data_IF_439767483619
#
_entry.id   IF_439767483619
#
_cell.length_a   1.000
_cell.length_b   1.000
_cell.length_c   1.000
_cell.angle_alpha   90.00
_cell.angle_beta   90.00
_cell.angle_gamma   90.00
#
_symmetry.space_group_name_H-M   'P 1'
#
loop_
_entity.id
_entity.type
_entity.pdbx_description
1 polymer ?
#
# COMPACT_ATOMS: atom_id res chain seq x y z
N UNK A 1 19.03 46.26 38.51
CA UNK A 1 17.92 45.52 38.00
C UNK A 1 17.38 45.40 36.70
N UNK A 2 17.86 46.12 35.47
CA UNK A 2 17.85 46.10 34.11
C UNK A 2 18.67 45.00 33.31
N UNK A 3 19.79 44.92 33.72
CA UNK A 3 20.66 43.85 33.10
C UNK A 3 20.44 41.93 33.38
N UNK A 4 19.73 41.86 34.43
CA UNK A 4 19.37 40.87 34.63
C UNK A 4 17.75 40.58 34.13
N UNK A 5 16.95 41.19 33.73
CA UNK A 5 15.66 41.39 32.80
C UNK A 5 16.32 40.68 31.66
N UNK A 6 16.79 41.67 31.11
CA UNK A 6 17.54 41.39 29.91
C UNK A 6 18.42 40.01 29.45
N UNK A 7 18.68 39.38 30.38
CA UNK A 7 19.77 38.14 29.85
C UNK A 7 18.09 37.31 30.40
N UNK A 8 17.02 37.00 31.14
CA UNK A 8 15.80 36.61 31.27
C UNK A 8 15.05 36.46 30.09
N UNK A 9 14.95 37.47 29.68
CA UNK A 9 14.18 37.79 28.29
C UNK A 9 15.11 37.00 27.14
N UNK A 10 16.08 36.78 27.43
CA UNK A 10 16.99 36.30 26.25
C UNK A 10 17.12 35.18 26.25
N UNK A 11 17.18 34.32 27.72
CA UNK A 11 16.60 32.65 27.34
C UNK A 11 15.33 32.15 27.19
N UNK A 12 14.90 33.02 27.63
CA UNK A 12 12.92 32.51 27.47
C UNK A 12 12.79 32.63 25.93
N UNK A 13 13.37 33.41 25.32
CA UNK A 13 13.16 33.82 23.78
C UNK A 13 13.74 32.75 23.03
N UNK A 14 14.90 32.02 23.55
CA UNK A 14 15.77 30.96 23.17
C UNK A 14 15.53 30.20 23.12
N UNK A 15 14.81 29.67 24.31
CA UNK A 15 13.94 28.48 24.63
C UNK A 15 12.27 28.36 23.78
N UNK A 16 11.61 29.55 23.31
CA UNK A 16 10.82 29.60 22.69
C UNK A 16 11.40 29.23 21.39
N UNK A 17 12.55 29.45 20.87
CA UNK A 17 12.87 29.32 19.65
C UNK A 17 13.06 27.78 19.53
N UNK A 18 13.26 27.57 20.64
CA UNK A 18 13.79 25.67 20.72
C UNK A 18 12.80 24.99 20.32
N UNK A 19 11.65 25.57 21.22
CA UNK A 19 10.31 24.56 21.21
C UNK A 19 9.53 24.52 19.74
N UNK A 20 9.93 25.56 19.26
CA UNK A 20 9.44 25.74 18.31
C UNK A 20 10.02 25.28 16.98
N UNK A 21 11.09 24.62 17.26
CA UNK A 21 12.10 24.26 16.14
C UNK A 21 11.95 22.67 16.09
N UNK A 22 11.39 22.10 17.80
CA UNK A 22 11.16 20.77 18.18
C UNK A 22 9.87 20.51 17.70
N UNK A 23 8.90 21.23 17.84
CA UNK A 23 7.62 21.02 17.63
C UNK A 23 7.50 21.47 16.17
N UNK A 24 8.13 21.82 15.34
CA UNK A 24 8.13 21.67 13.48
C UNK A 24 9.03 20.56 12.93
N UNK A 25 10.06 20.01 13.92
CA UNK A 25 11.10 18.41 13.52
C UNK A 25 9.95 17.67 13.37
N UNK A 26 8.89 17.53 14.59
CA UNK A 26 7.84 16.40 14.64
C UNK A 26 6.95 16.64 13.60
N UNK A 27 6.78 17.67 13.52
CA UNK A 27 5.32 17.88 12.33
C UNK A 27 5.96 17.20 10.84
N UNK A 28 7.20 17.63 10.46
CA UNK A 28 8.17 17.18 9.39
C UNK A 28 7.57 15.86 9.46
N UNK A 29 7.88 15.21 10.68
CA UNK A 29 7.86 13.18 10.69
C UNK A 29 6.82 13.03 9.77
N UNK A 30 6.21 13.41 8.72
CA UNK A 30 4.94 12.76 7.39
C UNK A 30 4.91 11.31 8.05
N UNK A 31 4.09 11.08 8.27
CA UNK A 31 3.09 9.73 8.31
C UNK A 31 3.70 9.09 6.72
N UNK A 32 4.91 8.26 6.34
CA UNK A 32 5.38 7.38 5.39
C UNK A 32 3.55 6.60 5.44
N UNK A 33 2.64 6.64 4.75
CA UNK A 33 1.71 6.12 4.42
C UNK A 33 2.25 4.89 3.80
N UNK A 34 2.23 3.65 3.92
CA UNK A 34 2.82 2.63 3.56
C UNK A 34 2.19 1.93 2.14
N UNK A 35 2.44 1.74 1.09
CA UNK A 35 1.90 1.61 -0.04
C UNK A 35 2.16 -0.33 -0.65
N UNK A 36 0.78 -0.46 -0.59
CA UNK A 36 0.98 -1.70 -1.42
C UNK A 36 0.69 -1.83 -3.15
N UNK A 37 1.11 -2.59 -4.03
CA UNK A 37 0.41 -2.68 -5.14
C UNK A 37 0.15 -4.31 -5.54
N UNK A 38 -0.62 -4.54 -6.44
CA UNK A 38 -0.81 -5.80 -7.38
C UNK A 38 -0.41 -5.88 -8.84
N UNK A 39 0.40 -6.29 -9.33
CA UNK A 39 0.46 -6.60 -10.79
C UNK A 39 0.06 -8.01 -11.00
N UNK A 40 -1.16 -7.93 -12.22
CA UNK A 40 -1.40 -9.04 -13.11
C UNK A 40 -1.27 -9.16 -14.15
N UNK A 41 -0.75 -10.27 -15.03
CA UNK A 41 -0.24 -10.97 -15.69
C UNK A 41 -1.29 -12.18 -16.44
N UNK A 42 -0.51 -12.60 -17.81
CA UNK A 42 -1.36 -13.80 -18.74
C UNK A 42 -1.64 -14.99 -18.12
N UNK A 43 -2.30 -15.71 -18.22
CA UNK A 43 -2.38 -17.24 -16.66
C UNK A 43 -2.29 -16.98 -15.64
N UNK A 44 -2.86 -16.30 -14.92
CA UNK A 44 -2.97 -15.95 -13.53
C UNK A 44 -1.02 -15.52 -13.11
N UNK A 45 -0.35 -15.06 -14.04
CA UNK A 45 0.91 -14.63 -13.31
C UNK A 45 0.26 -13.45 -12.83
N UNK A 46 1.75 -13.36 -11.51
CA UNK A 46 1.18 -12.06 -10.72
C UNK A 46 1.90 -11.61 -9.77
N UNK A 47 2.44 -10.51 -9.35
CA UNK A 47 3.66 -9.97 -8.78
C UNK A 47 2.25 -9.07 -7.75
N UNK A 48 3.38 -8.88 -6.26
CA UNK A 48 3.09 -7.89 -5.25
C UNK A 48 4.13 -7.26 -4.98
N UNK A 49 3.88 -6.37 -4.23
CA UNK A 49 4.95 -5.07 -3.48
C UNK A 49 3.88 -4.42 -2.39
N UNK A 50 4.03 -4.44 -0.82
CA UNK A 50 3.72 -4.14 0.34
C UNK A 50 4.80 -3.81 0.91
N UNK A 51 4.50 -2.73 2.03
CA UNK A 51 5.32 -1.75 3.12
C UNK A 51 6.70 -1.24 1.88
N UNK A 52 5.61 -0.58 1.06
CA UNK A 52 6.72 0.77 0.31
C UNK A 52 6.12 2.38 0.85
N UNK A 53 7.11 2.85 1.07
CA UNK A 53 6.82 4.27 1.37
C UNK A 53 6.45 5.11 0.15
N UNK A 54 6.42 4.80 -1.25
CA UNK A 54 5.41 5.37 -1.74
C UNK A 54 4.86 4.42 -3.48
N UNK A 55 3.47 4.52 -3.61
CA UNK A 55 3.23 4.04 -4.42
C UNK A 55 3.86 3.73 -5.90
N UNK A 56 5.13 4.37 -6.29
CA UNK A 56 5.73 3.96 -7.62
C UNK A 56 6.44 2.83 -7.36
N UNK A 57 6.91 2.96 -6.21
CA UNK A 57 8.19 1.64 -5.21
C UNK A 57 7.10 0.58 -5.25
N UNK A 58 6.15 0.72 -4.67
CA UNK A 58 5.63 -0.63 -4.88
C UNK A 58 4.96 -1.25 -6.06
N UNK A 59 4.49 -0.50 -6.80
CA UNK A 59 4.15 -0.89 -8.13
C UNK A 59 5.07 -1.26 -9.08
N UNK A 60 6.35 -0.82 -8.62
CA UNK A 60 7.70 -1.17 -9.82
C UNK A 60 7.93 -2.68 -8.90
N UNK A 61 7.79 -2.78 -7.58
CA UNK A 61 8.27 -4.30 -7.10
C UNK A 61 7.21 -5.25 -7.49
N UNK A 62 5.73 -4.75 -7.32
CA UNK A 62 4.45 -5.57 -7.80
C UNK A 62 5.30 -6.31 -9.65
N UNK A 63 5.48 -5.34 -10.52
CA UNK A 63 5.96 -5.62 -11.86
C UNK A 63 6.87 -6.31 -11.66
N UNK A 64 8.15 -6.19 -11.28
CA UNK A 64 9.66 -7.12 -11.02
C UNK A 64 9.40 -8.77 -11.11
N UNK A 65 8.20 -8.64 -9.72
CA UNK A 65 7.57 -10.10 -9.37
C UNK A 65 7.02 -10.63 -10.52
N UNK A 66 6.19 -9.91 -11.15
CA UNK A 66 5.28 -11.04 -12.03
C UNK A 66 5.81 -11.80 -13.02
N UNK A 67 6.23 -12.81 -12.73
CA UNK A 67 7.12 -13.98 -13.43
C UNK A 67 5.84 -14.16 -14.98
N UNK A 68 5.42 -13.12 -15.52
CA UNK A 68 4.30 -13.33 -17.09
C UNK A 68 4.60 -11.98 -17.59
N UNK A 69 4.24 -12.66 -19.07
CA UNK A 69 3.83 -11.69 -20.45
C UNK A 69 2.84 -10.92 -19.86
N UNK A 70 3.07 -9.44 -20.14
CA UNK A 70 2.14 -8.86 -20.50
C UNK A 70 1.33 -7.90 -18.71
N UNK A 71 2.42 -8.11 -17.49
CA UNK A 71 1.96 -7.86 -15.85
C UNK A 71 1.82 -6.43 -16.44
N UNK A 72 0.53 -5.98 -15.44
CA UNK A 72 0.10 -4.51 -15.81
C UNK A 72 -0.38 -4.70 -14.04
N UNK A 73 0.05 -3.17 -13.65
CA UNK A 73 -0.90 -2.72 -12.20
C UNK A 73 -1.87 -2.60 -11.95
N UNK A 74 -2.90 -3.22 -11.54
CA UNK A 74 -4.48 -3.58 -11.35
C UNK A 74 -4.72 -2.84 -10.18
N UNK A 75 -4.15 -2.43 -9.02
CA UNK A 75 -4.09 -1.98 -8.00
C UNK A 75 -3.04 -0.92 -7.13
N UNK A 76 -3.58 -0.45 -6.53
CA UNK A 76 -2.26 0.68 -5.74
C UNK A 76 -3.26 0.45 -4.57
N UNK A 77 -2.97 0.08 -3.18
CA UNK A 77 -3.34 0.17 -1.99
C UNK A 77 -2.66 1.11 -1.48
N UNK A 78 -3.85 1.10 -0.20
CA UNK A 78 -2.89 2.39 0.68
C UNK A 78 -4.60 2.22 1.66
N UNK A 79 -3.73 1.42 2.77
CA UNK A 79 -4.61 1.10 3.80
C UNK A 79 -5.98 0.11 3.78
N UNK A 80 -5.58 -0.69 3.26
CA UNK A 80 -6.42 -1.82 2.76
C UNK A 80 -5.62 -2.73 1.82
N UNK A 81 -6.20 -4.01 1.39
CA UNK A 81 -6.14 -4.92 0.76
C UNK A 81 -6.43 -5.16 -0.72
N UNK A 82 -5.67 -5.71 -1.48
CA UNK A 82 -5.94 -6.29 -2.94
C UNK A 82 -5.98 -7.32 -2.89
N UNK A 83 -6.71 -8.22 -3.59
CA UNK A 83 -6.22 -9.86 -3.93
C UNK A 83 -7.15 -10.26 -5.36
N UNK A 84 -6.35 -11.55 -5.53
CA UNK A 84 -6.47 -12.14 -7.00
C UNK A 84 -7.03 -13.36 -6.70
N UNK A 85 -8.11 -13.90 -7.48
CA UNK A 85 -8.27 -15.22 -7.96
C UNK A 85 -8.58 -15.82 -8.98
N UNK A 86 -8.00 -16.82 -9.57
CA UNK A 86 -7.68 -17.39 -10.95
C UNK A 86 -8.35 -18.19 -10.61
N UNK A 87 -8.92 -19.48 -12.12
CA UNK A 87 -9.32 -20.95 -11.94
C UNK A 87 -8.36 -21.78 -12.23
N UNK A 88 -8.21 -23.18 -11.04
CA UNK A 88 -7.00 -23.32 -10.57
C UNK A 88 -7.02 -24.34 -11.88
N UNK A 89 -8.13 -24.55 -12.41
CA UNK A 89 -7.87 -25.48 -13.55
C UNK A 89 -7.72 -25.05 -14.71
N UNK A 90 -7.73 -23.91 -15.31
CA UNK A 90 -7.90 -23.12 -16.44
C UNK A 90 -7.35 -21.60 -15.86
N UNK A 91 -6.37 -21.20 -15.68
CA UNK A 91 -5.29 -20.20 -15.02
C UNK A 91 -5.31 -19.17 -16.20
N UNK A 92 -5.83 -19.49 -17.21
CA UNK A 92 -5.44 -18.44 -18.79
C UNK A 92 -6.83 -18.29 -19.44
N UNK A 93 -8.04 -18.68 -18.06
CA UNK A 93 -9.30 -18.60 -19.10
C UNK A 93 -9.78 -17.41 -18.04
N UNK A 94 -9.98 -17.36 -16.79
CA UNK A 94 -10.34 -17.17 -16.01
C UNK A 94 -9.71 -16.08 -14.84
N UNK A 95 -9.93 -15.23 -14.41
CA UNK A 95 -9.20 -14.11 -12.64
C UNK A 95 -10.31 -13.35 -12.72
N UNK A 96 -9.97 -13.11 -11.24
CA UNK A 96 -10.55 -11.68 -10.79
C UNK A 96 -10.05 -11.11 -10.10
N UNK A 97 -9.77 -9.89 -9.83
CA UNK A 97 -9.13 -8.78 -8.60
C UNK A 97 -9.91 -7.76 -8.16
N UNK A 98 -9.72 -7.88 -6.94
CA UNK A 98 -10.63 -6.81 -5.86
C UNK A 98 -9.51 -6.08 -5.17
N UNK A 99 -9.76 -4.54 -4.32
CA UNK A 99 -9.13 -3.90 -3.68
C UNK A 99 -10.30 -3.77 -2.43
N UNK A 100 -9.98 -3.62 -1.29
CA UNK A 100 -10.88 -3.57 -0.31
C UNK A 100 -10.51 -3.12 1.22
N UNK A 101 -11.13 -2.34 1.91
CA UNK A 101 -10.07 -2.35 3.39
C UNK A 101 -10.49 -3.11 4.19
N UNK A 102 -10.62 -4.39 3.59
CA UNK A 102 -10.10 -5.91 4.77
C UNK A 102 -9.87 -6.68 3.21
N UNK A 103 -8.77 -7.65 4.06
CA UNK A 103 -8.24 -8.89 3.46
C UNK A 103 -9.55 -10.07 2.77
N UNK A 104 -10.35 -10.10 4.00
CA UNK A 104 -11.37 -10.84 3.24
C UNK A 104 -12.73 -10.59 2.68
N UNK A 105 -12.77 -9.21 2.68
CA UNK A 105 -13.44 -8.62 1.80
C UNK A 105 -13.13 -8.48 0.15
N UNK A 106 -11.62 -8.06 0.16
CA UNK A 106 -10.68 -8.57 -1.02
C UNK A 106 -11.07 -9.50 -1.79
N UNK A 107 -11.05 -10.87 -0.66
CA UNK A 107 -10.80 -11.93 -1.34
C UNK A 107 -12.76 -12.88 -2.06
N UNK A 108 -13.05 -12.52 -1.03
CA UNK A 108 -14.41 -12.48 -1.68
C UNK A 108 -14.92 -11.80 -3.10
N UNK A 109 -14.58 -10.64 -3.06
CA UNK A 109 -14.39 -10.31 -4.18
C UNK A 109 -13.97 -10.51 -5.35
N UNK A 110 -12.69 -11.03 -5.29
CA UNK A 110 -12.15 -11.37 -6.86
C UNK A 110 -12.08 -12.67 -7.08
N UNK A 111 -12.74 -13.79 -5.76
CA UNK A 111 -13.50 -15.01 -6.38
C UNK A 111 -14.68 -14.53 -6.90
N UNK A 112 -15.62 -13.59 -6.43
CA UNK A 112 -17.11 -13.17 -7.30
C UNK A 112 -16.17 -13.02 -8.80
N UNK A 113 -15.30 -12.21 -8.74
CA UNK A 113 -14.78 -11.74 -10.41
C UNK A 113 -14.38 -12.69 -11.20
N UNK A 114 -13.70 -13.75 -10.69
CA UNK A 114 -13.41 -14.74 -11.25
C UNK A 114 -14.55 -15.80 -11.70
N UNK A 115 -15.35 -15.79 -10.90
CA UNK A 115 -16.66 -16.64 -11.50
C UNK A 115 -17.28 -15.89 -12.39
N UNK A 116 -17.29 -14.71 -12.31
CA UNK A 116 -18.63 -13.66 -13.36
C UNK A 116 -17.91 -13.96 -14.59
N UNK A 117 -16.78 -14.05 -14.38
CA UNK A 117 -15.48 -14.37 -15.84
C UNK A 117 -15.76 -15.65 -16.47
N UNK A 118 -16.50 -16.52 -15.84
CA UNK A 118 -16.52 -17.76 -16.74
C UNK A 118 -15.29 -19.05 -15.77
N UNK A 119 -15.33 -18.75 -14.77
CA UNK A 119 -14.40 -19.46 -13.93
C UNK A 119 -15.52 -20.55 -13.03
N UNK A 120 -14.78 -21.96 -12.97
CA UNK A 120 -15.88 -22.72 -11.94
C UNK A 120 -15.19 -23.36 -11.22
N UNK A 121 -13.44 -23.24 -10.85
CA UNK A 121 -12.63 -23.71 -9.80
C UNK A 121 -12.04 -22.70 -9.09
N UNK A 122 -12.55 -21.51 -8.84
CA UNK A 122 -12.08 -20.02 -8.54
C UNK A 122 -11.12 -20.30 -7.15
N UNK A 123 -9.73 -19.73 -6.73
CA UNK A 123 -9.10 -19.92 -5.83
C UNK A 123 -8.47 -18.26 -5.46
N UNK A 124 -8.52 -17.68 -3.96
CA UNK A 124 -7.36 -16.93 -4.07
C UNK A 124 -5.81 -17.50 -4.70
N UNK A 125 -5.51 -16.68 -5.36
CA UNK A 125 -4.09 -16.96 -6.09
C UNK A 125 -2.92 -15.95 -5.20
N UNK A 126 -2.93 -14.64 -4.95
CA UNK A 126 -2.14 -13.94 -4.40
C UNK A 126 -3.00 -12.65 -3.92
N UNK A 127 -2.24 -12.17 -2.71
CA UNK A 127 -3.26 -10.77 -1.97
C UNK A 127 -1.86 -9.92 -1.59
N UNK A 128 -1.91 -8.83 -1.59
CA UNK A 128 -1.48 -7.79 -0.94
C UNK A 128 -1.96 -6.62 -0.06
N UNK A 129 -1.81 -6.72 1.11
CA UNK A 129 -2.13 -5.43 2.11
C UNK A 129 -1.23 -4.40 2.75
N UNK A 130 -1.34 -3.14 2.82
CA UNK A 130 -0.82 -2.48 3.36
C UNK A 130 -0.93 -2.07 5.17
N UNK A 131 0.07 -2.17 5.69
CA UNK A 131 0.09 -2.11 7.23
C UNK A 131 -1.03 -2.61 7.89
N UNK A 132 -2.54 -2.73 7.82
CA UNK A 132 -3.46 -2.54 8.26
C UNK A 132 -5.15 -3.15 7.90
N UNK A 133 -4.95 -3.95 7.18
CA UNK A 133 -6.06 -4.02 5.84
C UNK A 133 -6.59 -5.60 6.74
#
# INVERSE_FOLDING_TARGET
>A
MSLAIAKVFKLLRNFALAILGFVLLIIAISTAQAAGALAVGVCGAYGYGFDYGNPADASAAALSKCAGGHCKVVGVVRKGCAAMAVDAKNPCGSFGWAINSHLGKAENASMRRCVEFGGHDCVVRAWACDEKG
#
